data_IF_450512500109
#
_entry.id   IF_450512500109
#
_cell.length_a   1.000
_cell.length_b   1.000
_cell.length_c   1.000
_cell.angle_alpha   90.00
_cell.angle_beta   90.00
_cell.angle_gamma   90.00
#
_symmetry.space_group_name_H-M   'P 1'
#
loop_
_entity.id
_entity.type
_entity.pdbx_description
1 polymer ?
#
# COMPACT_ATOMS: atom_id res chain seq x y z
N UNK A 1 -28.69 65.37 -33.38
CA UNK A 1 -27.84 64.33 -34.15
C UNK A 1 -27.12 64.26 -34.41
N UNK A 2 -25.57 65.13 -34.36
CA UNK A 2 -24.06 65.02 -33.85
C UNK A 2 -23.55 64.16 -33.28
N UNK A 3 -24.22 64.03 -31.58
CA UNK A 3 -23.89 63.77 -30.60
C UNK A 3 -23.87 62.08 -30.54
N UNK A 4 -25.35 61.54 -31.00
CA UNK A 4 -25.45 60.23 -30.74
C UNK A 4 -24.28 59.18 -31.44
N UNK A 5 -23.80 59.64 -32.79
CA UNK A 5 -22.63 58.83 -33.88
C UNK A 5 -21.71 58.58 -32.77
N UNK A 6 -21.21 59.80 -32.08
CA UNK A 6 -19.62 59.75 -31.59
C UNK A 6 -19.65 58.81 -29.96
N UNK A 7 -21.16 58.46 -29.37
CA UNK A 7 -21.36 57.79 -28.55
C UNK A 7 -20.92 56.19 -28.81
N UNK A 8 -21.86 56.05 -30.29
CA UNK A 8 -21.51 54.54 -30.76
C UNK A 8 -20.58 54.19 -31.00
N UNK A 9 -19.38 55.13 -31.83
CA UNK A 9 -18.17 54.42 -32.32
C UNK A 9 -17.25 54.07 -31.22
N UNK A 10 -17.41 54.96 -30.05
CA UNK A 10 -16.56 54.60 -28.48
C UNK A 10 -16.94 53.12 -27.85
N UNK A 11 -18.25 52.80 -28.21
CA UNK A 11 -18.90 51.48 -27.61
C UNK A 11 -18.24 50.56 -28.37
N UNK A 12 -18.38 50.47 -29.93
CA UNK A 12 -17.87 49.80 -30.83
C UNK A 12 -16.10 49.43 -30.63
N UNK A 13 -15.32 50.29 -30.53
CA UNK A 13 -13.73 50.40 -30.35
C UNK A 13 -13.79 49.83 -28.62
N UNK A 14 -14.56 50.27 -27.85
CA UNK A 14 -14.17 49.55 -26.06
C UNK A 14 -14.95 48.07 -26.00
N UNK A 15 -15.46 47.57 -26.93
CA UNK A 15 -15.85 45.78 -27.00
C UNK A 15 -14.82 45.11 -28.33
N UNK A 16 -14.12 45.71 -28.94
CA UNK A 16 -12.79 45.27 -29.38
C UNK A 16 -11.61 45.21 -28.91
N UNK A 17 -11.21 45.57 -27.37
CA UNK A 17 -10.61 45.90 -26.64
C UNK A 17 -10.28 44.45 -25.58
N UNK A 18 -11.56 44.30 -25.58
CA UNK A 18 -12.16 43.07 -24.47
C UNK A 18 -11.45 41.70 -25.23
N UNK A 19 -10.89 41.56 -26.53
CA UNK A 19 -10.85 40.14 -26.95
C UNK A 19 -9.30 39.57 -27.53
N UNK A 20 -8.89 40.44 -26.98
CA UNK A 20 -7.53 40.15 -27.26
C UNK A 20 -6.83 40.13 -25.26
N UNK A 21 -6.75 38.48 -25.69
CA UNK A 21 -6.12 37.82 -24.06
C UNK A 21 -7.18 36.86 -22.97
N UNK A 22 -6.31 35.71 -23.66
CA UNK A 22 -6.45 34.67 -22.70
C UNK A 22 -5.73 33.76 -24.24
N UNK A 23 -4.28 33.70 -24.05
CA UNK A 23 -3.83 32.60 -24.00
C UNK A 23 -3.67 32.04 -22.93
N UNK A 24 -4.41 30.70 -22.89
CA UNK A 24 -4.43 30.22 -21.80
C UNK A 24 -2.75 29.56 -21.66
N UNK A 25 -1.75 30.02 -21.58
CA UNK A 25 -0.51 29.42 -21.28
C UNK A 25 -0.42 28.29 -19.98
N UNK A 26 -1.06 27.05 -20.19
CA UNK A 26 -0.78 25.85 -19.70
C UNK A 26 0.33 26.09 -19.11
N UNK A 27 0.95 26.00 -17.83
CA UNK A 27 2.34 25.98 -17.63
C UNK A 27 2.96 24.80 -18.18
N UNK A 28 3.79 24.62 -18.24
CA UNK A 28 4.89 23.93 -19.78
C UNK A 28 4.44 22.37 -18.16
N UNK A 29 4.07 21.21 -18.88
CA UNK A 29 3.98 20.09 -17.58
C UNK A 29 5.32 19.66 -17.30
N UNK A 30 5.80 18.91 -15.77
CA UNK A 30 6.73 18.57 -15.02
C UNK A 30 7.46 18.00 -16.33
N UNK A 31 8.70 17.84 -16.07
CA UNK A 31 9.31 16.83 -16.55
C UNK A 31 8.83 14.84 -16.54
N UNK A 32 8.67 14.12 -17.58
CA UNK A 32 8.27 12.84 -17.36
C UNK A 32 9.21 12.02 -16.85
N UNK A 33 9.86 11.46 -15.75
CA UNK A 33 10.55 10.88 -15.34
C UNK A 33 10.00 9.37 -15.31
N UNK A 34 11.01 8.63 -15.96
CA UNK A 34 10.15 7.35 -16.44
C UNK A 34 11.64 5.96 -14.96
N UNK A 35 11.11 4.90 -14.75
CA UNK A 35 12.17 4.28 -14.00
C UNK A 35 11.50 2.99 -13.57
N UNK A 36 12.60 2.03 -13.43
CA UNK A 36 11.67 0.92 -13.12
C UNK A 36 11.35 0.90 -11.35
N UNK A 37 10.59 0.39 -11.12
CA UNK A 37 9.78 0.37 -9.45
C UNK A 37 11.00 -0.17 -8.54
N UNK A 38 11.85 -1.65 -9.42
CA UNK A 38 13.18 -2.34 -8.49
C UNK A 38 14.03 -2.36 -9.39
N UNK A 39 15.05 -2.51 -8.56
CA UNK A 39 16.52 -3.00 -9.38
C UNK A 39 16.60 -4.65 -9.73
N UNK A 40 15.62 -5.01 -8.86
CA UNK A 40 15.64 -6.90 -9.40
C UNK A 40 14.45 -7.58 -8.68
N UNK A 41 14.05 -8.82 -9.96
CA UNK A 41 13.16 -9.37 -9.75
C UNK A 41 13.67 -10.77 -9.54
N UNK A 42 13.06 -11.96 -8.79
CA UNK A 42 13.17 -13.31 -8.79
C UNK A 42 12.06 -14.15 -9.12
N UNK A 43 12.75 -15.06 -10.23
CA UNK A 43 11.26 -15.93 -10.49
C UNK A 43 11.79 -17.65 -9.64
N UNK A 44 11.17 -17.87 -8.56
CA UNK A 44 11.67 -19.22 -7.74
C UNK A 44 11.45 -19.92 -8.23
N UNK A 45 11.60 -21.65 -7.88
CA UNK A 45 11.48 -22.29 -8.72
C UNK A 45 10.33 -23.51 -8.64
N UNK A 46 9.43 -22.55 -7.95
CA UNK A 46 8.03 -23.01 -7.39
C UNK A 46 7.61 -21.73 -8.53
N UNK A 47 7.51 -20.57 -8.88
CA UNK A 47 6.86 -19.61 -9.50
C UNK A 47 6.85 -19.50 -10.96
N UNK A 48 5.77 -19.51 -11.54
CA UNK A 48 6.27 -19.64 -13.23
C UNK A 48 6.30 -18.05 -13.88
N UNK A 49 6.37 -17.25 -13.27
CA UNK A 49 6.21 -15.83 -13.39
C UNK A 49 6.52 -14.97 -12.58
N UNK A 50 6.83 -13.46 -13.09
CA UNK A 50 7.02 -12.63 -12.45
C UNK A 50 6.56 -11.29 -13.02
N UNK A 51 6.03 -10.10 -12.92
CA UNK A 51 6.40 -8.64 -13.46
C UNK A 51 7.24 -7.98 -12.93
N UNK A 52 7.33 -7.41 -14.05
CA UNK A 52 8.15 -6.10 -14.03
C UNK A 52 7.28 -4.53 -14.08
N UNK A 53 7.64 -3.81 -13.31
CA UNK A 53 7.05 -2.42 -13.40
C UNK A 53 7.97 -1.76 -13.62
N UNK A 54 7.19 -0.42 -14.46
CA UNK A 54 7.67 0.79 -14.58
C UNK A 54 6.78 1.62 -14.09
N UNK A 55 7.82 2.67 -13.34
CA UNK A 55 6.34 4.01 -13.20
C UNK A 55 6.86 5.22 -14.08
N UNK A 56 5.95 6.01 -13.89
CA UNK A 56 6.25 7.36 -14.57
C UNK A 56 5.80 8.49 -13.39
N UNK A 57 6.45 9.56 -13.39
CA UNK A 57 6.42 10.73 -12.10
C UNK A 57 5.24 11.27 -12.64
N UNK A 58 4.46 11.04 -13.93
CA UNK A 58 2.82 11.59 -13.86
C UNK A 58 2.60 10.95 -15.01
N UNK A 59 0.79 11.09 -15.11
CA UNK A 59 0.26 10.52 -16.20
C UNK A 59 0.77 10.94 -17.65
N UNK A 60 1.04 10.33 -18.97
CA UNK A 60 1.36 10.48 -19.48
C UNK A 60 -0.14 11.49 -20.51
N UNK A 61 0.38 12.70 -21.25
CA UNK A 61 -0.40 13.34 -22.11
C UNK A 61 -0.83 13.15 -22.95
N UNK A 62 0.63 12.59 -23.92
CA UNK A 62 0.13 11.84 -24.74
C UNK A 62 0.45 10.32 -25.20
N UNK A 63 -0.26 9.98 -25.48
CA UNK A 63 0.33 7.93 -25.82
C UNK A 63 1.59 7.78 -26.57
N UNK A 64 2.73 7.12 -25.68
CA UNK A 64 4.05 6.85 -25.56
C UNK A 64 4.22 5.63 -25.65
N UNK A 65 5.54 5.68 -26.24
CA UNK A 65 5.91 4.16 -26.01
C UNK A 65 7.20 3.85 -25.59
N UNK A 66 7.51 2.85 -24.73
CA UNK A 66 8.03 2.88 -24.02
C UNK A 66 9.64 1.56 -24.62
N UNK A 67 10.91 1.87 -25.00
CA UNK A 67 11.64 0.58 -25.40
C UNK A 67 12.32 -0.10 -23.94
N UNK A 68 12.82 -1.25 -24.06
CA UNK A 68 13.49 -1.52 -22.93
C UNK A 68 14.36 -3.09 -23.69
N UNK A 69 15.53 -2.78 -23.40
CA UNK A 69 16.54 -3.68 -24.27
C UNK A 69 16.73 -4.83 -23.28
N UNK A 70 16.95 -5.94 -23.55
CA UNK A 70 17.50 -7.19 -22.81
C UNK A 70 18.49 -7.76 -22.96
N UNK A 71 19.26 -7.74 -21.87
CA UNK A 71 20.70 -8.76 -21.95
C UNK A 71 20.60 -10.16 -21.17
N UNK A 72 20.73 -11.17 -22.01
CA UNK A 72 20.80 -12.34 -21.01
C UNK A 72 22.45 -13.07 -20.90
N UNK A 73 22.27 -13.58 -19.95
CA UNK A 73 22.70 -14.53 -19.10
C UNK A 73 22.49 -15.92 -18.54
N UNK A 74 23.22 -16.57 -19.02
CA UNK A 74 22.42 -18.12 -18.77
C UNK A 74 21.49 -18.73 -19.33
N UNK A 75 20.50 -17.85 -19.61
CA UNK A 75 19.31 -18.23 -20.79
C UNK A 75 18.91 -17.49 -22.20
N UNK A 76 18.28 -18.05 -22.17
CA UNK A 76 17.98 -17.57 -23.70
C UNK A 76 16.27 -17.57 -24.13
N UNK A 77 15.36 -16.10 -24.39
CA UNK A 77 14.51 -16.22 -24.79
C UNK A 77 13.93 -16.65 -25.69
N UNK A 78 12.75 -17.18 -25.42
CA UNK A 78 11.76 -18.29 -26.19
C UNK A 78 11.95 -19.92 -26.02
N UNK A 79 13.54 -19.71 -25.14
CA UNK A 79 14.06 -21.77 -24.89
C UNK A 79 13.76 -21.59 -23.14
N UNK A 80 13.93 -20.93 -22.46
CA UNK A 80 14.27 -20.92 -21.39
C UNK A 80 13.21 -19.79 -20.04
N UNK A 81 12.57 -18.78 -21.11
CA UNK A 81 12.20 -17.88 -20.61
C UNK A 81 11.15 -17.48 -21.68
N UNK A 82 10.05 -16.27 -21.81
CA UNK A 82 9.45 -15.60 -22.67
C UNK A 82 8.78 -14.29 -21.83
N UNK A 83 8.56 -13.20 -21.99
CA UNK A 83 8.20 -11.99 -21.86
C UNK A 83 6.30 -11.55 -22.46
N UNK A 84 5.94 -10.94 -21.61
CA UNK A 84 4.54 -10.65 -22.25
C UNK A 84 4.68 -8.75 -21.85
N UNK A 85 4.86 -7.80 -23.18
CA UNK A 85 5.20 -8.21 -24.39
C UNK A 85 6.18 -8.76 -24.81
N UNK A 86 6.28 -9.57 -25.85
CA UNK A 86 7.28 -10.65 -26.51
C UNK A 86 8.68 -9.68 -26.48
N UNK A 87 9.51 -10.12 -26.60
CA UNK A 87 10.72 -9.86 -27.11
C UNK A 87 11.05 -9.84 -28.36
N UNK A 88 11.07 -9.03 -29.15
CA UNK A 88 11.52 -8.97 -30.71
C UNK A 88 13.31 -8.59 -30.61
N UNK A 89 13.95 -9.19 -31.31
CA UNK A 89 15.11 -8.68 -31.78
C UNK A 89 15.73 -7.94 -30.39
N UNK A 90 15.72 -8.82 -29.33
CA UNK A 90 16.60 -8.49 -28.05
C UNK A 90 15.63 -6.89 -27.44
N UNK A 91 14.96 -6.45 -27.28
CA UNK A 91 13.77 -5.13 -27.33
C UNK A 91 12.59 -5.85 -26.37
N UNK A 92 11.66 -5.33 -25.60
CA UNK A 92 10.57 -5.26 -25.61
C UNK A 92 9.79 -3.96 -25.74
N UNK A 93 8.61 -3.23 -26.67
CA UNK A 93 8.03 -2.86 -26.82
C UNK A 93 7.04 -2.26 -26.07
N UNK A 94 6.66 -1.50 -25.37
CA UNK A 94 5.24 -1.12 -24.47
C UNK A 94 4.83 0.08 -24.90
N UNK A 95 3.49 -0.07 -24.86
CA UNK A 95 2.30 1.48 -25.35
C UNK A 95 1.96 2.01 -23.65
N UNK A 96 2.09 3.26 -23.80
CA UNK A 96 1.30 3.65 -21.96
C UNK A 96 0.69 4.47 -22.84
N UNK A 97 -0.85 4.52 -22.23
CA UNK A 97 -2.14 5.13 -23.18
C UNK A 97 -2.54 6.46 -22.37
N UNK A 98 -2.54 7.02 -22.89
CA UNK A 98 -2.63 8.82 -22.28
C UNK A 98 -3.48 8.58 -21.33
N UNK A 99 -3.01 9.54 -19.91
CA UNK A 99 -3.51 9.02 -18.65
C UNK A 99 -3.08 8.13 -17.87
N UNK A 100 -2.27 7.26 -18.27
CA UNK A 100 -1.20 6.03 -17.58
C UNK A 100 -0.51 6.98 -16.86
N UNK A 101 0.45 6.32 -15.70
CA UNK A 101 1.35 6.68 -14.95
C UNK A 101 2.16 5.37 -14.51
N UNK A 102 1.96 4.37 -15.32
CA UNK A 102 3.05 2.93 -15.23
C UNK A 102 2.56 2.20 -16.07
N UNK A 103 3.45 1.44 -16.54
CA UNK A 103 3.91 0.49 -17.40
C UNK A 103 4.29 -1.18 -16.40
N UNK A 104 3.88 -2.43 -17.17
CA UNK A 104 3.98 -3.39 -16.82
C UNK A 104 4.97 -4.76 -17.48
N UNK A 105 5.61 -5.63 -17.98
CA UNK A 105 5.73 -6.55 -18.73
C UNK A 105 5.77 -8.09 -17.83
N UNK A 106 5.43 -9.02 -17.96
CA UNK A 106 5.68 -10.27 -17.30
C UNK A 106 6.87 -11.05 -18.03
N UNK A 107 7.56 -11.56 -17.10
CA UNK A 107 8.38 -12.36 -17.57
C UNK A 107 7.86 -14.02 -16.98
N UNK A 108 7.60 -15.33 -17.81
CA UNK A 108 7.61 -16.36 -18.01
C UNK A 108 8.32 -17.26 -18.12
N UNK A 109 8.67 -18.23 -16.97
CA UNK A 109 10.02 -18.95 -17.04
C UNK A 109 9.25 -20.45 -18.05
N UNK A 110 9.89 -20.65 -18.78
CA UNK A 110 9.75 -21.69 -19.96
C UNK A 110 10.41 -23.07 -19.06
N UNK A 111 11.22 -23.27 -19.07
CA UNK A 111 12.24 -24.00 -18.75
C UNK A 111 12.40 -24.65 -17.38
N UNK A 112 12.41 -26.00 -16.91
CA UNK A 112 12.17 -26.30 -15.37
C UNK A 112 13.82 -26.49 -15.10
N UNK A 113 14.82 -26.23 -15.33
CA UNK A 113 16.09 -26.23 -14.98
C UNK A 113 16.72 -24.97 -16.05
N UNK A 114 17.02 -24.01 -14.74
CA UNK A 114 17.94 -23.29 -14.69
C UNK A 114 19.13 -23.45 -14.28
N UNK A 115 20.64 -22.79 -14.62
CA UNK A 115 21.56 -22.77 -13.94
C UNK A 115 21.72 -21.86 -12.91
N UNK A 116 21.78 -21.59 -11.72
CA UNK A 116 21.98 -20.81 -10.90
C UNK A 116 23.56 -19.83 -11.19
N UNK A 117 22.65 -18.31 -11.01
CA UNK A 117 23.41 -17.43 -11.56
C UNK A 117 23.31 -16.59 -12.95
N UNK A 118 21.88 -18.02 -13.55
CA UNK A 118 21.34 -17.22 -15.25
C UNK A 118 20.13 -16.13 -14.38
N UNK A 119 20.68 -14.86 -15.47
CA UNK A 119 19.59 -13.68 -15.25
C UNK A 119 19.52 -12.86 -16.44
N UNK A 120 18.54 -12.06 -16.70
CA UNK A 120 18.48 -11.22 -17.90
C UNK A 120 18.42 -9.79 -17.04
N UNK A 121 19.41 -9.08 -17.47
CA UNK A 121 18.93 -7.67 -17.59
C UNK A 121 17.83 -6.62 -18.51
N UNK A 122 16.84 -6.10 -17.84
CA UNK A 122 16.73 -5.20 -18.61
C UNK A 122 16.38 -3.77 -18.46
N UNK A 123 16.97 -2.85 -19.60
CA UNK A 123 17.33 -1.81 -19.40
C UNK A 123 16.57 -0.75 -20.32
N UNK A 124 15.99 -0.16 -19.69
CA UNK A 124 15.11 1.21 -20.41
C UNK A 124 15.59 1.63 -21.53
N UNK A 125 15.62 2.17 -22.95
CA UNK A 125 16.48 2.53 -23.74
C UNK A 125 15.93 3.57 -24.44
N UNK A 126 14.69 4.15 -24.30
CA UNK A 126 14.04 5.02 -24.89
C UNK A 126 12.67 5.53 -24.41
N UNK A 127 12.03 6.52 -24.40
CA UNK A 127 10.24 6.60 -24.23
C UNK A 127 10.28 7.74 -25.72
N UNK A 128 9.16 7.30 -25.87
CA UNK A 128 8.98 8.20 -26.90
C UNK A 128 7.08 8.93 -27.05
N UNK A 129 6.96 9.71 -27.72
CA UNK A 129 5.56 10.30 -27.67
C UNK A 129 5.59 11.75 -26.86
N UNK A 130 5.65 11.44 -25.66
CA UNK A 130 6.00 12.67 -24.52
C UNK A 130 7.61 13.78 -24.82
N UNK A 131 7.62 14.62 -25.53
CA UNK A 131 8.52 15.35 -25.48
C UNK A 131 8.99 15.66 -24.32
N UNK A 132 8.51 15.78 -23.30
CA UNK A 132 9.50 16.34 -21.83
C UNK A 132 9.35 15.28 -21.35
N UNK A 133 9.99 14.17 -21.54
CA UNK A 133 10.55 12.83 -21.02
C UNK A 133 12.19 12.95 -20.93
N UNK A 134 12.46 11.99 -19.43
CA UNK A 134 13.37 11.46 -19.35
C UNK A 134 13.57 10.57 -18.22
N UNK A 135 14.42 9.01 -18.66
CA UNK A 135 14.88 7.99 -18.40
C UNK A 135 15.66 8.63 -17.13
N UNK A 136 15.05 8.35 -15.80
CA UNK A 136 16.01 8.48 -14.66
C UNK A 136 15.72 7.62 -13.10
N UNK A 137 16.81 7.51 -12.59
CA UNK A 137 16.37 6.55 -11.14
C UNK A 137 17.01 5.40 -11.74
N UNK A 138 16.20 4.43 -11.41
CA UNK A 138 16.31 2.91 -11.69
C UNK A 138 16.30 2.57 -13.29
N UNK A 139 17.49 3.14 -14.09
CA UNK A 139 17.34 2.59 -15.50
C UNK A 139 17.12 0.92 -15.75
N UNK A 140 17.44 0.44 -15.02
CA UNK A 140 17.68 -1.26 -15.13
C UNK A 140 17.16 -2.05 -14.11
N UNK A 141 17.09 -3.43 -14.80
CA UNK A 141 16.38 -4.47 -13.38
C UNK A 141 17.00 -5.75 -13.84
N UNK A 142 17.28 -6.00 -13.12
CA UNK A 142 17.58 -8.00 -12.62
C UNK A 142 16.48 -8.74 -12.88
N UNK A 143 16.19 -9.28 -13.73
CA UNK A 143 15.27 -11.16 -14.05
C UNK A 143 16.18 -11.82 -13.21
N UNK A 144 16.20 -12.33 -11.83
CA UNK A 144 17.16 -13.47 -11.79
C UNK A 144 16.16 -15.22 -11.67
N UNK A 145 16.49 -16.12 -12.47
CA UNK A 145 15.85 -17.09 -12.45
C UNK A 145 16.47 -18.53 -11.45
N UNK A 146 16.79 -18.04 -10.19
CA UNK A 146 17.37 -18.64 -9.38
C UNK A 146 16.13 -19.04 -8.47
N UNK A 147 16.60 -20.96 -8.08
CA UNK A 147 15.41 -20.55 -7.12
C UNK A 147 15.68 -20.78 -5.75
N UNK A 148 16.26 -19.42 -5.39
CA UNK A 148 16.79 -18.82 -3.93
C UNK A 148 16.18 -17.63 -4.17
N UNK A 149 15.83 -17.30 -3.19
CA UNK A 149 15.54 -15.84 -2.98
C UNK A 149 16.38 -14.72 -2.77
N UNK A 150 15.21 -13.77 -3.69
CA UNK A 150 16.42 -12.29 -3.71
C UNK A 150 17.48 -11.93 -3.17
N UNK A 151 19.32 -12.21 -3.25
CA UNK A 151 20.07 -12.01 -2.41
C UNK A 151 20.02 -10.40 -1.79
N UNK A 152 19.24 -9.36 -2.54
CA UNK A 152 19.03 -8.27 -1.55
C UNK A 152 18.46 -6.94 -2.88
N UNK A 153 18.23 -5.63 -1.78
CA UNK A 153 17.49 -4.91 -3.06
C UNK A 153 17.63 -3.69 -2.24
N UNK A 154 17.18 -2.47 -3.46
CA UNK A 154 16.47 -1.07 -2.44
C UNK A 154 15.44 -0.90 -3.64
N UNK A 155 14.78 -0.06 -2.61
CA UNK A 155 13.33 -0.02 -3.32
C UNK A 155 12.32 1.42 -2.64
N UNK A 156 12.06 2.08 -3.96
CA UNK A 156 10.86 2.93 -3.07
C UNK A 156 10.00 2.52 -2.99
N UNK A 157 8.79 2.60 -2.38
CA UNK A 157 7.18 1.88 -1.86
C UNK A 157 6.19 2.81 -2.71
N UNK A 158 5.60 2.26 -3.51
CA UNK A 158 4.38 3.35 -4.58
C UNK A 158 3.37 3.48 -3.72
N UNK A 159 3.65 4.32 -2.50
CA UNK A 159 2.60 4.21 -1.35
C UNK A 159 1.28 5.87 -2.82
N UNK A 160 1.65 6.45 -3.20
CA UNK A 160 1.21 7.45 -3.81
C UNK A 160 1.36 8.71 -3.55
N UNK A 161 2.31 9.31 -3.15
CA UNK A 161 2.60 10.65 -2.43
C UNK A 161 2.14 10.83 -1.17
N UNK A 162 1.70 11.78 -0.87
CA UNK A 162 1.43 12.64 0.34
C UNK A 162 -0.04 12.62 0.83
N UNK A 163 -0.84 12.16 0.37
CA UNK A 163 -2.32 11.26 0.34
C UNK A 163 -2.59 9.94 0.35
N UNK A 164 -1.47 9.16 0.60
CA UNK A 164 -1.22 7.59 0.81
C UNK A 164 -2.61 7.27 0.77
N UNK A 165 -2.70 6.78 -0.70
CA UNK A 165 -4.10 6.12 -1.13
C UNK A 165 -3.95 4.50 -1.54
N UNK A 166 -2.29 4.24 -1.58
CA UNK A 166 -2.23 2.90 -1.46
C UNK A 166 -1.84 2.34 -0.29
N UNK A 167 -2.22 1.02 -0.34
CA UNK A 167 -1.37 -0.38 0.43
C UNK A 167 -0.30 -0.69 -0.30
N UNK A 168 1.22 -0.84 -0.08
CA UNK A 168 2.18 -1.77 -0.68
C UNK A 168 2.46 -2.50 -0.34
N UNK A 169 1.93 -4.26 -0.66
CA UNK A 169 2.49 -5.03 0.14
C UNK A 169 3.80 -5.76 -0.66
N UNK A 170 5.19 -6.11 0.18
CA UNK A 170 6.16 -6.07 -0.07
C UNK A 170 6.77 -7.50 -0.02
N UNK A 171 7.40 -8.46 -0.83
CA UNK A 171 7.67 -9.92 -1.04
C UNK A 171 9.20 -9.71 -1.13
N UNK A 172 9.88 -9.60 -0.14
CA UNK A 172 11.53 -9.96 -0.09
C UNK A 172 11.82 -10.95 -0.80
N UNK A 173 11.84 -11.94 -0.42
CA UNK A 173 11.90 -13.15 -1.22
C UNK A 173 12.16 -13.26 -2.65
N UNK A 174 11.03 -12.52 -3.58
CA UNK A 174 10.87 -12.13 -4.78
C UNK A 174 11.21 -10.74 -5.43
N UNK A 175 11.95 -9.94 -4.27
CA UNK A 175 11.77 -8.10 -4.82
C UNK A 175 10.22 -7.65 -5.39
N UNK A 176 9.33 -8.59 -4.83
CA UNK A 176 8.09 -7.67 -5.41
C UNK A 176 7.35 -6.66 -4.32
N UNK A 177 6.50 -6.44 -5.73
CA UNK A 177 5.68 -4.88 -5.07
C UNK A 177 4.50 -5.18 -5.08
N UNK A 178 3.51 -5.48 -4.40
CA UNK A 178 1.88 -5.35 -4.80
C UNK A 178 1.07 -4.46 -4.29
N UNK A 179 0.36 -3.46 -5.21
CA UNK A 179 -0.50 -2.64 -5.04
C UNK A 179 -1.93 -2.23 -4.71
N UNK A 180 -2.02 -2.16 -3.69
CA UNK A 180 -3.89 -2.39 -3.46
C UNK A 180 -4.10 -0.36 -2.97
N UNK A 181 -5.24 0.27 -3.44
CA UNK A 181 -6.48 1.03 -3.01
C UNK A 181 -6.06 1.10 -1.66
N UNK A 182 -6.64 1.52 -0.38
CA UNK A 182 -6.50 1.36 1.00
C UNK A 182 -8.15 1.71 1.21
N UNK A 183 -8.76 2.35 -0.07
CA UNK A 183 -10.09 2.28 0.26
C UNK A 183 -11.02 1.05 -0.99
N UNK A 184 -10.41 0.54 -1.21
CA UNK A 184 -11.32 -0.75 -2.20
C UNK A 184 -12.03 -1.77 -1.29
N UNK A 185 -11.58 -2.21 -0.05
CA UNK A 185 -11.94 -3.08 0.80
C UNK A 185 -12.33 -2.14 2.13
N UNK A 186 -13.73 -3.07 3.15
CA UNK A 186 -13.87 -2.43 4.17
C UNK A 186 -13.59 -3.02 5.09
N UNK A 187 -13.86 -4.72 4.99
CA UNK A 187 -13.57 -5.90 6.57
C UNK A 187 -12.86 -6.88 5.57
N UNK A 188 -11.88 -7.62 6.23
CA UNK A 188 -11.32 -8.48 6.42
C UNK A 188 -11.70 -9.82 6.94
N UNK A 189 -12.24 -11.18 6.52
CA UNK A 189 -12.71 -12.42 7.02
C UNK A 189 -11.88 -13.09 6.76
N UNK A 190 -11.21 -13.67 8.16
CA UNK A 190 -10.25 -14.42 8.22
C UNK A 190 -10.35 -16.07 7.40
N UNK A 191 -9.32 -16.58 6.53
CA UNK A 191 -9.10 -17.49 6.21
C UNK A 191 -8.66 -18.82 6.51
N UNK A 192 -7.81 -18.94 7.91
CA UNK A 192 -8.09 -19.93 8.77
C UNK A 192 -8.74 -20.67 9.05
N UNK A 193 -8.39 -21.26 10.67
CA UNK A 193 -9.29 -21.94 11.65
C UNK A 193 -10.67 -21.77 12.21
N UNK A 194 -10.41 -20.47 12.60
CA UNK A 194 -11.17 -19.22 13.79
C UNK A 194 -12.16 -18.31 12.78
N UNK A 195 -13.41 -18.04 13.11
CA UNK A 195 -13.85 -17.42 12.82
C UNK A 195 -14.12 -15.71 13.21
N UNK A 196 -12.98 -14.96 12.35
CA UNK A 196 -12.65 -13.39 13.14
C UNK A 196 -12.80 -12.89 11.86
N UNK A 197 -13.06 -11.16 11.99
CA UNK A 197 -13.14 -10.68 11.24
C UNK A 197 -12.50 -9.38 11.34
N UNK A 198 -11.36 -8.77 10.50
CA UNK A 198 -10.99 -7.56 11.29
C UNK A 198 -11.75 -6.26 10.19
N UNK A 199 -10.93 -4.74 10.97
CA UNK A 199 -11.44 -4.05 10.23
C UNK A 199 -10.60 -3.41 9.36
N UNK A 200 -10.99 -2.52 8.70
CA UNK A 200 -10.45 -1.99 7.28
C UNK A 200 -9.70 -0.95 8.22
N UNK A 201 -8.06 -1.02 8.79
CA UNK A 201 -7.18 0.12 9.35
C UNK A 201 -6.76 0.81 8.44
N UNK A 202 -6.85 0.90 7.26
CA UNK A 202 -6.07 1.28 6.69
C UNK A 202 -7.56 2.93 6.33
N UNK A 203 -8.31 3.16 6.65
CA UNK A 203 -9.24 3.79 6.65
C UNK A 203 -9.77 4.43 7.78
N UNK A 204 -8.91 3.58 8.96
CA UNK A 204 -8.78 4.00 10.11
C UNK A 204 -11.50 3.94 10.92
N UNK A 205 -11.04 2.60 10.12
CA UNK A 205 -12.25 1.85 10.63
C UNK A 205 -12.71 1.46 12.11
N UNK A 206 -14.14 1.53 12.53
CA UNK A 206 -14.01 1.80 14.20
C UNK A 206 -15.70 0.26 14.05
N UNK A 207 -15.66 0.10 14.86
CA UNK A 207 -16.99 -0.82 15.27
C UNK A 207 -17.56 -0.56 16.68
N UNK A 208 -18.70 -0.96 16.99
CA UNK A 208 -19.30 -0.98 18.09
C UNK A 208 -20.43 -1.99 17.98
N UNK A 209 -20.94 -2.88 18.93
CA UNK A 209 -22.01 -3.85 19.45
C UNK A 209 -23.16 -2.80 19.25
N UNK A 210 -24.47 -3.58 19.25
CA UNK A 210 -25.50 -3.20 20.03
C UNK A 210 -25.87 -4.24 20.42
N UNK A 211 -26.59 -4.07 21.66
CA UNK A 211 -27.88 -5.10 22.23
C UNK A 211 -29.07 -5.67 21.24
N UNK A 212 -28.42 -5.92 20.17
CA UNK A 212 -29.53 -5.95 18.97
C UNK A 212 -29.42 -6.98 18.22
N UNK A 213 -29.91 -8.20 17.74
CA UNK A 213 -29.14 -9.28 17.04
C UNK A 213 -30.45 -9.05 15.31
N UNK A 214 -31.68 -8.16 15.53
CA UNK A 214 -32.45 -7.76 14.26
C UNK A 214 -31.80 -6.38 13.95
N UNK A 215 -31.59 -6.96 12.35
CA UNK A 215 -30.88 -5.60 10.99
C UNK A 215 -32.20 -4.38 11.07
N UNK A 216 -32.92 -4.87 10.85
CA UNK A 216 -34.49 -3.82 10.66
C UNK A 216 -34.50 -3.51 11.91
N UNK A 217 -34.31 -3.60 13.12
CA UNK A 217 -35.03 -3.17 14.46
C UNK A 217 -33.40 -1.45 14.75
N UNK A 218 -32.63 -1.74 13.82
CA UNK A 218 -31.48 -0.81 14.26
C UNK A 218 -31.87 0.69 13.27
N UNK A 219 -31.78 1.72 13.80
CA UNK A 219 -32.19 3.26 13.09
C UNK A 219 -31.20 4.00 13.92
N UNK A 220 -31.61 5.14 12.95
CA UNK A 220 -30.23 6.08 13.66
C UNK A 220 -30.45 6.72 15.42
N UNK A 221 -31.61 6.35 15.47
CA UNK A 221 -31.75 6.59 17.47
C UNK A 221 -30.60 5.45 18.01
N UNK A 222 -30.00 4.89 17.13
CA UNK A 222 -28.84 3.91 17.83
C UNK A 222 -27.49 4.63 17.82
N UNK A 223 -27.50 5.40 16.92
CA UNK A 223 -26.00 6.30 16.68
C UNK A 223 -25.60 7.20 17.21
N UNK A 224 -26.88 7.59 18.30
CA UNK A 224 -26.82 8.75 19.03
C UNK A 224 -25.63 8.47 19.77
N UNK A 225 -24.67 10.05 19.62
CA UNK A 225 -23.82 10.21 20.61
C UNK A 225 -22.00 9.61 19.93
N UNK A 226 -22.93 8.50 18.96
CA UNK A 226 -21.35 7.56 18.41
C UNK A 226 -20.34 8.24 17.48
N UNK A 227 -21.25 9.40 16.75
CA UNK A 227 -20.39 10.60 16.23
C UNK A 227 -18.70 11.13 16.48
N UNK A 228 -19.49 11.55 17.94
CA UNK A 228 -18.18 11.88 18.91
C UNK A 228 -17.42 10.94 19.34
N UNK A 229 -17.52 9.98 19.99
CA UNK A 229 -16.88 8.45 20.30
C UNK A 229 -15.90 8.10 19.50
N UNK A 230 -16.71 7.74 18.02
CA UNK A 230 -16.27 6.51 16.97
C UNK A 230 -15.52 7.22 16.29
N UNK A 231 -14.02 8.30 16.57
CA UNK A 231 -13.58 9.17 15.96
C UNK A 231 -11.94 9.11 16.02
N UNK A 232 -11.58 8.91 14.83
CA UNK A 232 -9.92 9.03 15.00
C UNK A 232 -9.25 10.06 15.62
N UNK A 233 -8.13 10.30 17.13
CA UNK A 233 -7.63 11.16 17.79
C UNK A 233 -8.44 11.43 18.60
N UNK A 234 -9.28 10.48 19.00
CA UNK A 234 -10.59 10.79 20.33
C UNK A 234 -9.84 9.93 21.32
N UNK A 235 -10.00 9.79 22.72
CA UNK A 235 -9.87 9.35 24.22
C UNK A 235 -10.90 8.49 23.93
N UNK A 236 -10.49 7.36 24.63
CA UNK A 236 -11.21 6.10 24.49
C UNK A 236 -11.70 5.44 23.03
N UNK A 237 -11.15 6.07 22.03
CA UNK A 237 -11.86 5.47 20.87
C UNK A 237 -10.72 4.40 20.34
N UNK A 238 -10.24 3.61 21.24
CA UNK A 238 -9.50 2.70 20.99
C UNK A 238 -10.32 1.26 21.40
N UNK A 239 -11.12 1.37 21.73
CA UNK A 239 -11.99 0.06 21.99
C UNK A 239 -12.93 -0.23 21.04
N UNK A 240 -12.98 0.46 19.84
CA UNK A 240 -13.24 0.38 18.83
C UNK A 240 -12.64 -0.08 17.65
N UNK A 241 -11.38 -0.26 17.48
CA UNK A 241 -10.67 -0.45 16.74
C UNK A 241 -10.20 -1.72 16.83
N UNK A 242 -9.81 -2.32 15.75
CA UNK A 242 -8.85 -3.58 15.98
C UNK A 242 -7.27 -3.13 16.68
N UNK A 243 -7.39 -4.34 17.99
CA UNK A 243 -5.72 -4.05 18.28
C UNK A 243 -4.51 -3.58 17.19
N UNK A 244 -3.60 -2.43 17.12
CA UNK A 244 -2.70 -2.75 15.97
C UNK A 244 -1.50 -3.61 16.02
N UNK A 245 -1.23 -4.85 16.85
CA UNK A 245 -0.90 -5.80 17.16
C UNK A 245 -1.29 -6.61 16.09
N UNK A 246 -1.81 -6.44 15.43
CA UNK A 246 -2.71 -7.76 14.71
C UNK A 246 -3.08 -8.83 14.92
N UNK A 247 -3.16 -8.89 16.85
CA UNK A 247 -3.57 -10.05 17.10
C UNK A 247 -5.11 -10.32 17.03
N UNK A 248 -5.54 -11.76 16.15
CA UNK A 248 -6.95 -11.68 15.88
C UNK A 248 -7.66 -11.78 17.28
N UNK A 249 -7.59 -12.37 18.74
CA UNK A 249 -8.02 -12.24 19.62
C UNK A 249 -8.16 -10.45 20.56
N UNK A 250 -8.06 -9.71 19.63
CA UNK A 250 -8.09 -8.55 20.08
C UNK A 250 -8.73 -7.45 19.04
N UNK A 251 -9.80 -8.12 18.81
CA UNK A 251 -10.76 -7.16 17.38
C UNK A 251 -12.03 -6.92 18.13
N UNK A 252 -12.23 -5.30 17.06
CA UNK A 252 -13.35 -5.11 17.92
C UNK A 252 -14.86 -6.02 17.47
N UNK A 253 -14.56 -6.44 16.04
CA UNK A 253 -15.55 -7.71 16.16
C UNK A 253 -15.65 -9.00 16.92
N UNK A 254 -16.08 -8.89 17.86
CA UNK A 254 -16.09 -10.30 18.66
C UNK A 254 -16.25 -11.89 17.50
N UNK A 255 -15.69 -12.61 17.59
CA UNK A 255 -15.34 -13.87 17.60
C UNK A 255 -17.07 -14.41 17.04
N UNK A 256 -17.14 -14.80 16.03
CA UNK A 256 -18.39 -15.14 15.26
C UNK A 256 -18.92 -16.77 15.51
N UNK A 257 -20.29 -16.24 16.05
CA UNK A 257 -20.55 -17.21 17.05
C UNK A 257 -21.12 -18.64 15.65
N UNK A 258 -21.25 -19.92 15.99
CA UNK A 258 -22.25 -20.65 15.39
C UNK A 258 -23.70 -20.63 16.01
N UNK A 259 -24.17 -19.80 16.86
CA UNK A 259 -25.55 -19.61 17.44
C UNK A 259 -25.89 -18.06 17.05
N UNK A 260 -26.47 -17.70 15.65
CA UNK A 260 -27.33 -16.79 15.54
C UNK A 260 -27.28 -15.21 16.81
N UNK A 261 -28.09 -16.05 17.33
CA UNK A 261 -28.78 -15.43 19.25
C UNK A 261 -27.27 -14.47 19.15
N UNK A 262 -26.34 -15.31 19.37
CA UNK A 262 -24.89 -14.77 19.87
C UNK A 262 -24.66 -13.54 19.41
N UNK A 263 -24.57 -13.08 17.77
CA UNK A 263 -24.11 -12.57 17.21
C UNK A 263 -24.72 -10.79 16.84
N UNK A 264 -24.38 -10.05 17.33
CA UNK A 264 -24.93 -8.47 16.81
C UNK A 264 -24.88 -8.12 16.01
N UNK A 265 -25.53 -6.77 15.85
CA UNK A 265 -25.08 -5.93 15.23
C UNK A 265 -24.17 -5.09 15.67
N UNK A 266 -23.69 -4.57 14.74
CA UNK A 266 -22.65 -3.57 14.40
C UNK A 266 -22.87 -2.40 13.79
N UNK A 267 -22.81 -1.20 14.66
CA UNK A 267 -22.53 0.55 14.10
C UNK A 267 -21.21 0.29 13.54
N UNK A 268 -20.50 0.42 12.51
CA UNK A 268 -19.69 0.33 11.65
C UNK A 268 -19.01 2.17 11.33
N UNK A 269 -18.31 3.08 11.48
CA UNK A 269 -18.05 3.98 11.18
C UNK A 269 -16.97 3.59 9.94
N UNK A 270 -17.31 3.80 8.78
CA UNK A 270 -16.14 3.54 7.81
C UNK A 270 -14.74 3.83 7.77
N UNK A 271 -14.80 5.02 8.30
CA UNK A 271 -13.36 6.14 8.38
C UNK A 271 -13.84 7.18 7.48
N UNK A 272 -12.36 7.40 6.51
CA UNK A 272 -11.97 8.31 6.08
C UNK A 272 -11.26 7.87 4.61
N UNK A 273 -11.63 8.18 3.52
CA UNK A 273 -10.71 8.10 2.31
C UNK A 273 -9.42 9.10 2.48
N UNK A 274 -8.32 9.02 1.45
CA UNK A 274 -7.27 9.94 1.32
C UNK A 274 -7.78 11.04 0.80
N UNK A 275 -7.40 12.46 1.26
CA UNK A 275 -6.99 13.84 1.11
C UNK A 275 -7.03 13.96 -0.46
N UNK A 276 -7.51 15.30 -0.71
CA UNK A 276 -7.76 15.10 -2.12
C UNK A 276 -7.04 16.49 -2.61
N UNK A 277 -7.01 17.87 -1.57
CA UNK A 277 -5.85 18.75 -1.64
C UNK A 277 -4.60 19.19 -2.05
N UNK A 278 -4.05 19.76 -2.64
CA UNK A 278 -2.92 20.11 -2.55
C UNK A 278 -1.77 19.90 -0.73
N UNK A 279 -0.96 19.15 -1.04
CA UNK A 279 -0.16 18.98 0.11
C UNK A 279 0.83 19.59 0.43
N UNK A 280 1.74 20.40 1.32
CA UNK A 280 2.39 20.75 1.78
C UNK A 280 3.74 19.88 2.13
N UNK A 281 5.12 19.89 1.38
CA UNK A 281 6.40 19.47 1.21
C UNK A 281 6.68 19.14 3.31
N UNK A 282 6.82 17.61 3.56
CA UNK A 282 6.80 17.06 4.89
C UNK A 282 5.67 16.97 5.42
N UNK A 283 4.34 17.48 4.60
CA UNK A 283 3.23 17.57 5.31
C UNK A 283 2.40 16.07 4.62
N UNK A 284 1.42 15.26 5.37
CA UNK A 284 0.58 14.56 4.85
C UNK A 284 -0.94 14.74 4.91
N UNK A 285 -1.79 14.56 4.12
CA UNK A 285 -3.22 14.63 3.93
C UNK A 285 -4.22 13.15 3.76
N UNK A 286 -4.07 12.17 4.97
CA UNK A 286 -4.17 11.17 5.10
C UNK A 286 -6.26 10.99 5.14
N UNK A 287 -6.63 12.11 5.53
CA UNK A 287 -7.64 11.79 6.37
C UNK A 287 -8.87 12.80 6.17
N UNK A 288 -8.68 12.24 4.55
CA UNK A 288 -10.15 13.12 3.70
C UNK A 288 -11.47 13.13 3.64
N UNK A 289 -12.31 12.32 2.81
CA UNK A 289 -13.27 13.06 2.83
C UNK A 289 -14.00 11.26 3.73
N UNK A 290 -15.00 11.41 4.38
CA UNK A 290 -15.81 10.32 5.24
C UNK A 290 -16.48 9.39 4.16
N UNK A 291 -16.35 7.85 4.58
CA UNK A 291 -16.95 7.05 4.04
C UNK A 291 -18.35 6.38 4.37
N UNK A 292 -18.18 7.34 5.71
CA UNK A 292 -19.61 6.89 5.84
C UNK A 292 -20.02 5.82 7.17
N UNK A 293 -21.13 5.84 7.41
CA UNK A 293 -21.50 4.66 8.54
C UNK A 293 -22.46 3.11 7.91
N UNK A 294 -22.06 2.38 8.09
CA UNK A 294 -23.29 0.99 7.66
C UNK A 294 -23.97 0.25 8.94
N UNK A 295 -24.89 -0.18 9.14
CA UNK A 295 -25.24 -1.44 10.19
C UNK A 295 -24.89 -2.89 9.48
N UNK A 296 -24.04 -3.84 10.08
CA UNK A 296 -23.39 -4.94 9.72
C UNK A 296 -24.12 -5.54 10.65
N UNK A 297 -24.38 -7.01 10.52
CA UNK A 297 -24.42 -8.42 11.32
C UNK A 297 -23.75 -9.76 10.75
N UNK A 298 -22.79 -10.22 10.89
CA UNK A 298 -22.43 -11.10 10.90
C UNK A 298 -22.48 -12.57 11.37
N UNK A 299 -22.93 -13.24 10.30
CA UNK A 299 -23.03 -14.78 10.66
C UNK A 299 -22.44 -15.99 10.40
N UNK A 300 -22.35 -17.32 10.58
CA UNK A 300 -21.94 -18.16 10.18
C UNK A 300 -22.41 -18.99 9.08
N UNK A 301 -22.25 -19.88 8.29
CA UNK A 301 -23.23 -20.51 7.20
C UNK A 301 -21.76 -21.78 6.48
N UNK A 302 -21.84 -22.88 7.97
CA UNK A 302 -20.85 -24.64 7.50
C UNK A 302 -19.43 -23.85 8.30
N UNK A 303 -18.55 -23.59 6.87
CA UNK A 303 -17.23 -23.11 7.12
C UNK A 303 -17.45 -21.35 6.75
N UNK A 304 -18.07 -21.47 5.83
CA UNK A 304 -18.25 -19.92 5.43
C UNK A 304 -18.89 -19.01 6.47
N UNK A 305 -18.88 -17.59 5.94
CA UNK A 305 -19.24 -15.92 6.72
C UNK A 305 -20.55 -15.61 6.09
N UNK A 306 -21.41 -14.87 6.56
CA UNK A 306 -22.60 -14.25 5.76
C UNK A 306 -22.85 -12.83 6.47
N UNK A 307 -22.00 -12.01 5.57
CA UNK A 307 -22.57 -10.88 6.19
C UNK A 307 -23.98 -10.28 5.53
N UNK A 308 -24.80 -9.58 6.68
CA UNK A 308 -26.16 -8.80 6.52
C UNK A 308 -25.63 -7.46 6.39
N UNK A 309 -25.93 -6.32 5.52
CA UNK A 309 -25.09 -4.94 5.75
C UNK A 309 -26.00 -4.21 4.82
N UNK A 310 -26.12 -3.21 5.84
CA UNK A 310 -27.14 -1.84 4.84
C UNK A 310 -27.02 -0.31 5.68
N UNK A 311 -27.50 1.01 5.28
CA UNK A 311 -27.52 2.50 5.69
C UNK A 311 -27.96 2.30 6.84
N UNK A 312 -27.20 3.26 7.70
CA UNK A 312 -28.46 2.86 9.03
C UNK A 312 -30.19 3.15 9.12
N UNK A 313 -30.44 4.23 8.56
CA UNK A 313 -31.77 4.07 8.36
C UNK A 313 -32.51 3.34 7.10
N UNK A 314 -32.34 2.15 7.04
CA UNK A 314 -32.49 0.84 5.26
C UNK A 314 -33.30 0.46 6.29
N UNK A 315 -34.45 -0.19 6.03
CA UNK A 315 -35.46 -1.00 6.25
C UNK A 315 -35.22 -2.40 5.87
N UNK A 316 -34.52 -2.32 5.30
CA UNK A 316 -33.80 -3.80 4.28
C UNK A 316 -32.18 -3.79 4.31
N UNK A 317 -31.90 -4.92 4.65
CA UNK A 317 -30.04 -5.07 4.36
C UNK A 317 -30.24 -6.34 3.07
N UNK A 318 -29.19 -6.21 2.81
CA UNK A 318 -28.36 -7.08 1.63
C UNK A 318 -27.41 -8.36 2.33
N UNK A 319 -27.72 -9.42 2.36
CA UNK A 319 -27.02 -10.37 2.26
C UNK A 319 -25.78 -11.39 1.70
N UNK A 320 -24.81 -11.71 2.32
CA UNK A 320 -23.41 -11.91 0.99
C UNK A 320 -23.10 -13.19 1.65
N UNK A 321 -22.66 -14.03 0.85
CA UNK A 321 -21.83 -15.16 1.35
C UNK A 321 -20.29 -15.12 1.05
N UNK A 322 -19.63 -14.98 2.07
CA UNK A 322 -17.99 -14.58 2.11
C UNK A 322 -17.55 -16.41 2.22
N UNK A 323 -16.93 -16.87 1.51
CA UNK A 323 -16.17 -18.19 1.69
C UNK A 323 -14.75 -17.65 1.62
N UNK A 324 -14.38 -18.35 2.88
CA UNK A 324 -12.77 -18.74 2.90
C UNK A 324 -11.83 -18.91 2.01
N UNK A 325 -11.09 -17.74 2.08
CA UNK A 325 -9.82 -18.45 1.09
C UNK A 325 -8.80 -19.64 1.23
N UNK A 326 -8.36 -20.10 0.47
CA UNK A 326 -7.32 -21.65 0.77
C UNK A 326 -6.22 -20.50 0.07
N UNK A 327 -5.84 -19.37 -0.15
CA UNK A 327 -4.29 -19.17 -0.61
C UNK A 327 -4.12 -17.68 0.18
N UNK A 328 -4.97 -17.04 0.59
CA UNK A 328 -5.13 -15.91 1.19
C UNK A 328 -5.46 -15.33 2.46
N UNK A 329 -4.37 -14.93 3.81
CA UNK A 329 -5.31 -15.10 5.02
C UNK A 329 -6.74 -14.71 5.68
N UNK A 330 -6.85 -13.56 4.72
CA UNK A 330 -8.48 -12.99 4.51
C UNK A 330 -9.04 -13.18 2.91
N UNK A 331 -10.14 -13.32 3.20
CA UNK A 331 -11.57 -12.64 1.85
C UNK A 331 -11.95 -11.31 2.40
N UNK A 332 -11.40 -10.31 1.47
CA UNK A 332 -12.06 -8.97 2.05
C UNK A 332 -12.97 -8.85 1.38
N UNK A 333 -13.72 -8.06 1.85
CA UNK A 333 -15.25 -7.48 1.39
C UNK A 333 -15.33 -5.74 1.17
N UNK A 334 -16.19 -5.18 0.10
CA UNK A 334 -16.42 -4.19 -0.15
C UNK A 334 -17.54 -4.09 -0.11
N UNK A 335 -18.35 -2.35 0.74
CA UNK A 335 -19.59 -2.19 0.93
C UNK A 335 -19.73 -1.43 -0.35
N UNK A 336 -19.10 -0.80 -0.53
CA UNK A 336 -19.34 -0.20 -2.54
C UNK A 336 -19.48 -1.26 -3.07
N UNK A 337 -18.83 -2.22 -3.39
CA UNK A 337 -18.96 -3.18 -4.72
C UNK A 337 -20.26 -4.37 -3.95
N UNK A 338 -20.60 -4.60 -2.95
CA UNK A 338 -21.16 -5.29 -2.64
C UNK A 338 -20.78 -6.91 -2.66
N UNK A 339 -19.42 -6.94 -2.52
CA UNK A 339 -19.06 -8.04 -3.16
C UNK A 339 -17.33 -8.36 -2.58
N UNK A 340 -17.01 -9.46 -2.64
CA UNK A 340 -15.59 -9.76 -2.34
C UNK A 340 -14.16 -9.33 -3.51
N UNK A 341 -13.29 -8.55 -2.59
CA UNK A 341 -12.29 -7.64 -3.62
C UNK A 341 -10.76 -8.54 -3.34
N UNK A 342 -9.89 -7.98 -4.40
CA UNK A 342 -8.87 -8.54 -4.11
C UNK A 342 -8.14 -7.55 -3.14
N UNK A 343 -6.77 -7.52 -2.43
CA UNK A 343 -6.56 -6.81 -1.46
C UNK A 343 -4.86 -7.48 -0.99
N UNK A 344 -4.61 -8.12 -0.66
CA UNK A 344 -3.40 -8.79 -0.56
C UNK A 344 -3.29 -9.94 -1.89
N UNK A 345 -1.96 -9.50 -1.81
CA UNK A 345 -1.15 -11.04 -1.99
C UNK A 345 -2.02 -12.60 -1.60
N UNK A 346 -1.17 -14.08 -2.30
CA UNK A 346 -1.30 -14.84 -1.33
C UNK A 346 -0.25 -14.92 -0.10
N UNK A 347 -0.66 -15.61 0.89
CA UNK A 347 -0.15 -15.21 1.80
C UNK A 347 1.04 -15.42 2.61
N UNK A 348 1.96 -16.28 1.64
CA UNK A 348 3.21 -16.77 1.18
C UNK A 348 4.14 -15.94 0.48
N UNK A 349 3.55 -14.76 -0.08
CA UNK A 349 3.93 -13.76 -1.23
C UNK A 349 4.36 -12.24 -0.46
N UNK A 350 4.02 -12.18 0.50
CA UNK A 350 4.13 -11.06 0.99
C UNK A 350 4.86 -10.62 2.28
N UNK A 351 5.48 -9.65 3.03
CA UNK A 351 6.39 -10.19 4.39
C UNK A 351 5.70 -8.84 4.94
N UNK A 352 5.94 -7.65 4.73
CA UNK A 352 5.61 -6.31 4.79
C UNK A 352 4.69 -5.72 4.29
N UNK A 353 3.85 -4.75 4.68
CA UNK A 353 2.96 -3.70 3.95
C UNK A 353 2.91 -2.05 4.44
N UNK A 354 3.25 -1.13 3.68
CA UNK A 354 3.30 -0.01 4.05
C UNK A 354 1.97 0.39 3.47
N UNK A 355 1.28 0.98 4.80
CA UNK A 355 0.01 1.81 4.70
C UNK A 355 -0.40 2.86 5.59
N UNK A 356 -1.49 3.34 5.76
CA UNK A 356 -2.23 4.14 6.64
C UNK A 356 -2.84 3.32 7.86
N UNK A 357 -2.34 3.12 8.96
CA UNK A 357 -2.97 2.53 10.15
C UNK A 357 -3.30 3.30 11.33
N UNK A 358 -4.74 2.46 11.70
CA UNK A 358 -4.82 3.05 13.06
C UNK A 358 -3.98 2.16 14.30
N UNK A 359 -3.55 3.55 15.44
CA UNK A 359 -2.80 3.01 16.14
C UNK A 359 -3.43 3.18 17.66
N UNK A 360 -2.91 2.73 18.66
CA UNK A 360 -3.43 3.57 20.28
C UNK A 360 -2.15 4.20 20.60
N UNK A 361 -2.84 5.07 21.19
CA UNK A 361 -1.75 6.33 22.01
C UNK A 361 -2.73 6.41 23.23
N UNK A 362 -1.04 7.22 24.06
CA UNK A 362 -1.91 7.45 25.37
C UNK A 362 -1.97 8.90 25.28
N UNK A 363 -2.93 9.56 25.27
CA UNK A 363 -3.22 11.21 24.82
C UNK A 363 -2.62 11.77 26.43
N UNK A 364 -2.65 11.18 27.52
CA UNK A 364 -1.65 11.62 28.93
C UNK A 364 -2.77 11.64 29.78
N UNK A 365 -4.35 11.53 29.43
CA UNK A 365 -5.78 11.00 30.38
C UNK A 365 -5.88 10.11 30.34
N UNK A 366 -5.38 9.06 29.39
CA UNK A 366 -5.74 7.82 28.96
C UNK A 366 -5.40 7.32 27.14
N UNK A 367 -5.84 6.25 27.12
CA UNK A 367 -5.51 5.24 25.56
C UNK A 367 -6.49 5.97 24.81
N UNK A 368 -6.29 6.04 23.11
CA UNK A 368 -7.06 6.36 22.17
C UNK A 368 -7.19 6.15 21.01
N UNK A 369 -7.13 5.71 20.05
CA UNK A 369 -7.20 5.56 18.41
C UNK A 369 -6.38 7.09 17.77
N UNK A 370 -5.42 6.60 16.86
CA UNK A 370 -4.67 7.42 16.28
C UNK A 370 -4.41 7.41 15.34
N UNK A 371 -4.55 7.95 14.24
CA UNK A 371 -3.92 7.94 12.85
C UNK A 371 -2.52 8.08 12.81
N UNK A 372 -1.94 6.85 11.96
CA UNK A 372 -0.26 7.07 11.60
C UNK A 372 -0.67 6.93 10.19
N UNK A 373 0.14 7.87 9.18
CA UNK A 373 0.62 7.70 8.00
C UNK A 373 2.03 6.98 8.29
N UNK A 374 2.77 6.72 6.72
CA UNK A 374 4.29 5.98 6.65
C UNK A 374 3.97 4.93 7.51
N UNK A 375 3.11 4.19 7.53
CA UNK A 375 3.30 2.89 9.12
C UNK A 375 3.63 1.38 8.34
N UNK A 376 4.25 0.59 9.08
CA UNK A 376 4.59 -0.68 8.73
C UNK A 376 3.90 -2.02 9.19
N UNK A 377 3.41 -2.29 8.58
CA UNK A 377 2.67 -3.99 9.44
C UNK A 377 3.73 -5.30 8.74
N UNK A 378 3.55 -5.65 9.61
CA UNK A 378 4.45 -7.43 9.12
C UNK A 378 3.52 -8.78 8.84
N UNK A 379 3.53 -9.50 7.90
CA UNK A 379 2.24 -10.65 7.69
C UNK A 379 2.22 -11.43 8.92
N UNK A 380 1.91 -11.07 10.51
CA UNK A 380 1.79 -11.55 11.11
C UNK A 380 1.09 -12.73 10.89
N UNK A 381 -0.06 -13.05 10.27
CA UNK A 381 -0.98 -14.39 9.63
C UNK A 381 -0.34 -15.12 8.96
N UNK A 382 0.29 -14.82 8.35
CA UNK A 382 0.82 -15.55 7.27
C UNK A 382 2.84 -16.36 7.55
N UNK A 383 2.39 -15.93 8.92
CA UNK A 383 3.93 -15.94 9.88
C UNK A 383 5.23 -15.40 9.62
N UNK A 384 5.20 -14.03 9.37
CA UNK A 384 6.17 -13.76 9.69
C UNK A 384 6.52 -13.09 10.80
N UNK A 385 8.05 -13.08 11.59
CA UNK A 385 8.19 -12.47 12.50
C UNK A 385 9.34 -11.12 12.41
N UNK A 386 9.15 -10.29 13.05
CA UNK A 386 10.36 -8.82 13.14
C UNK A 386 11.02 -8.68 14.15
N UNK A 387 12.26 -8.47 14.04
CA UNK A 387 13.10 -8.27 14.96
C UNK A 387 13.76 -6.70 15.02
N UNK A 388 13.07 -6.03 16.05
CA UNK A 388 13.70 -4.43 15.94
C UNK A 388 15.28 -4.75 16.65
N UNK A 389 16.33 -3.81 15.78
CA UNK A 389 17.74 -3.60 16.54
C UNK A 389 17.89 -1.82 16.70
N UNK A 390 17.71 -1.04 17.42
CA UNK A 390 17.83 -0.43 17.68
C UNK A 390 19.06 0.24 18.60
N UNK A 391 20.12 1.03 18.02
CA UNK A 391 21.33 0.96 18.25
C UNK A 391 21.03 2.44 19.60
N UNK A 392 22.36 2.06 20.37
CA UNK A 392 22.06 3.47 21.71
C UNK A 392 22.51 4.35 20.69
N UNK A 393 22.60 5.73 21.07
CA UNK A 393 22.79 7.27 20.38
C UNK A 393 23.36 7.89 21.86
N UNK A 394 24.59 8.94 21.37
CA UNK A 394 24.96 9.70 22.37
C UNK A 394 24.35 10.92 22.53
N UNK A 395 24.18 11.86 23.18
CA UNK A 395 24.08 13.54 23.73
C UNK A 395 23.72 13.79 22.35
N UNK A 396 24.40 13.85 21.12
CA UNK A 396 24.35 14.13 19.86
C UNK A 396 23.89 13.50 18.59
N UNK A 397 23.17 12.16 18.88
CA UNK A 397 22.81 11.61 18.31
C UNK A 397 23.54 10.32 17.46
N UNK A 398 24.94 10.54 17.86
CA UNK A 398 25.92 9.83 17.29
C UNK A 398 25.89 8.12 17.81
N UNK A 399 25.88 7.21 17.01
CA UNK A 399 25.59 5.32 17.69
C UNK A 399 27.34 5.60 18.50
N UNK A 400 27.36 5.15 19.15
CA UNK A 400 27.89 4.14 20.59
C UNK A 400 28.70 3.16 19.70
N UNK A 401 29.79 3.44 20.00
CA UNK A 401 30.43 2.43 19.48
C UNK A 401 30.75 1.12 19.69
N UNK A 402 30.65 -0.07 19.14
CA UNK A 402 30.80 -1.45 19.67
C UNK A 402 29.39 -2.01 19.89
N UNK A 403 28.04 -1.59 18.82
CA UNK A 403 27.36 -2.25 18.86
C UNK A 403 27.65 -2.78 17.29
N UNK A 404 26.65 -3.63 16.59
CA UNK A 404 26.51 -4.74 15.51
C UNK A 404 25.77 -3.40 14.77
N UNK A 405 26.36 -2.71 13.82
CA UNK A 405 25.84 -1.80 12.96
C UNK A 405 24.66 -3.08 11.83
N UNK A 406 23.46 -2.25 11.11
CA UNK A 406 23.54 -2.40 9.81
C UNK A 406 24.26 -3.47 8.82
N UNK A 407 25.57 -2.81 8.26
CA UNK A 407 26.45 -3.44 7.46
C UNK A 407 26.96 -4.50 7.97
N UNK A 408 27.67 -4.91 9.44
CA UNK A 408 28.02 -5.25 9.84
C UNK A 408 27.38 -6.78 11.01
N UNK A 409 26.11 -6.56 10.56
CA UNK A 409 25.06 -8.18 11.02
C UNK A 409 24.88 -8.62 10.10
N UNK A 410 25.10 -10.08 10.76
CA UNK A 410 25.27 -10.99 9.50
C UNK A 410 24.19 -12.57 10.49
N UNK A 411 24.09 -13.74 9.40
CA UNK A 411 23.48 -14.67 9.69
C UNK A 411 24.12 -14.88 11.55
N UNK A 412 25.52 -14.87 11.81
CA UNK A 412 26.07 -15.73 12.96
C UNK A 412 25.30 -14.69 14.52
N UNK A 413 24.36 -13.63 13.94
CA UNK A 413 24.30 -12.64 14.72
C UNK A 413 22.76 -12.72 14.88
N UNK A 414 21.97 -13.60 14.16
CA UNK A 414 20.85 -13.96 14.45
C UNK A 414 20.33 -14.37 15.86
N UNK A 415 21.30 -14.62 16.65
CA UNK A 415 20.92 -15.62 18.28
C UNK A 415 20.77 -14.13 19.31
N UNK A 416 21.01 -13.11 18.85
CA UNK A 416 21.37 -11.80 19.61
C UNK A 416 20.10 -11.23 19.37
N UNK A 417 19.30 -11.27 18.38
CA UNK A 417 18.09 -10.71 18.35
C UNK A 417 16.15 -11.51 18.80
N UNK A 418 15.49 -10.72 19.01
CA UNK A 418 14.64 -11.61 19.88
C UNK A 418 13.30 -11.09 18.39
N UNK A 419 12.76 -12.30 17.95
CA UNK A 419 11.73 -11.99 16.92
C UNK A 419 10.47 -12.15 17.54
N UNK A 420 9.27 -11.47 16.94
CA UNK A 420 8.13 -11.06 17.21
C UNK A 420 7.33 -11.35 16.47
N UNK A 421 6.00 -11.86 16.76
CA UNK A 421 5.38 -12.48 16.01
C UNK A 421 4.02 -10.78 15.81
N UNK A 422 4.33 -9.63 16.79
CA UNK A 422 3.49 -8.65 16.54
C UNK A 422 3.29 -7.64 15.02
N UNK A 423 2.53 -7.95 14.62
CA UNK A 423 2.49 -7.12 13.15
C UNK A 423 2.50 -5.62 13.33
N UNK A 424 2.44 -4.48 14.48
CA UNK A 424 3.52 -3.47 14.70
C UNK A 424 4.76 -3.22 14.68
N UNK A 425 5.82 -4.43 14.61
CA UNK A 425 7.11 -4.36 15.08
C UNK A 425 7.69 -3.47 15.01
N UNK A 426 7.58 -3.05 13.15
CA UNK A 426 8.35 -1.52 12.60
C UNK A 426 7.18 -0.51 12.46
N UNK A 427 5.77 -1.02 12.65
CA UNK A 427 5.10 0.42 12.90
C UNK A 427 5.33 1.51 12.34
N UNK A 428 5.76 2.79 12.85
CA UNK A 428 6.52 4.08 12.78
C UNK A 428 8.11 4.33 13.32
N UNK A 429 8.21 3.18 13.69
CA UNK A 429 9.31 3.40 14.57
C UNK A 429 10.85 3.75 13.91
N UNK A 430 10.66 3.30 12.68
CA UNK A 430 11.35 3.47 11.56
C UNK A 430 12.06 5.31 11.21
N UNK A 431 10.86 5.94 11.85
CA UNK A 431 10.90 7.13 11.33
C UNK A 431 10.88 8.19 12.37
N UNK A 432 11.46 9.44 11.94
CA UNK A 432 11.05 10.67 12.84
C UNK A 432 9.72 11.59 11.84
N UNK A 433 8.85 12.05 12.12
CA UNK A 433 8.39 13.09 11.22
C UNK A 433 8.57 14.35 11.74
N UNK A 434 9.51 14.74 13.03
CA UNK A 434 9.71 16.15 13.02
C UNK A 434 10.92 16.43 13.05
N UNK A 435 11.97 15.50 12.57
CA UNK A 435 13.47 15.67 11.85
C UNK A 435 12.70 15.21 10.16
N UNK A 436 11.66 14.67 10.00
CA UNK A 436 10.95 14.09 8.15
C UNK A 436 12.31 13.36 8.21
N UNK A 437 12.80 12.79 8.35
CA UNK A 437 14.03 11.13 8.09
C UNK A 437 13.74 9.94 8.59
N UNK A 438 14.13 9.06 7.98
CA UNK A 438 14.35 7.79 8.22
C UNK A 438 15.10 8.21 9.53
N UNK A 439 15.66 7.09 10.63
CA UNK A 439 16.13 6.86 12.01
C UNK A 439 17.05 6.10 11.70
N UNK A 440 18.61 6.24 11.65
CA UNK A 440 19.32 5.79 11.05
C UNK A 440 19.84 4.90 11.99
N UNK A 441 19.59 5.14 13.34
CA UNK A 441 19.98 3.95 14.37
C UNK A 441 19.23 2.89 14.33
N UNK A 442 18.19 2.61 13.43
CA UNK A 442 17.33 1.99 13.84
C UNK A 442 17.16 0.62 12.19
N UNK A 443 17.23 -0.55 12.54
CA UNK A 443 17.22 -1.45 11.45
C UNK A 443 16.03 -2.53 12.14
N UNK A 444 15.86 -3.57 10.92
CA UNK A 444 14.95 -4.20 11.18
C UNK A 444 15.59 -6.18 10.78
N UNK A 445 15.29 -7.39 11.54
CA UNK A 445 15.40 -8.32 10.57
C UNK A 445 14.39 -9.10 10.92
N UNK A 446 13.65 -8.83 9.17
CA UNK A 446 12.25 -9.76 8.93
C UNK A 446 13.14 -11.15 8.46
N UNK A 447 11.73 -12.06 9.15
CA UNK A 447 12.24 -13.67 9.38
C UNK A 447 10.88 -14.02 8.36
N UNK A 448 11.07 -14.30 7.25
CA UNK A 448 9.21 -14.62 6.22
C UNK A 448 8.90 -15.91 7.20
N UNK A 449 7.93 -17.04 6.08
CA UNK A 449 7.61 -18.03 6.18
C UNK A 449 8.30 -19.38 6.15
N UNK A 450 8.82 -18.59 5.00
CA UNK A 450 9.93 -19.96 4.47
C UNK A 450 10.84 -19.98 5.49
N UNK A 451 11.46 -19.01 6.26
CA UNK A 451 12.40 -18.97 7.44
C UNK A 451 13.20 -18.42 7.39
N UNK A 452 13.86 -17.48 5.36
CA UNK A 452 14.97 -16.46 5.14
C UNK A 452 14.62 -15.59 6.41
N UNK A 453 15.83 -15.18 6.32
CA UNK A 453 15.85 -13.74 7.21
C UNK A 453 16.94 -12.54 6.07
N UNK A 454 15.82 -11.36 6.45
CA UNK A 454 16.51 -10.25 5.53
C UNK A 454 16.60 -9.10 6.94
N UNK A 455 17.96 -8.85 6.65
CA UNK A 455 17.89 -7.10 7.00
C UNK A 455 17.33 -6.30 6.18
N UNK A 456 16.80 -5.31 7.39
CA UNK A 456 16.04 -4.13 6.09
C UNK A 456 16.63 -2.59 6.97
N UNK A 457 16.43 -2.11 6.25
CA UNK A 457 16.61 -0.39 6.93
C UNK A 457 16.31 0.48 5.92
N UNK A 458 15.41 1.46 6.51
CA UNK A 458 14.49 2.17 6.17
C UNK A 458 15.81 3.71 5.88
N UNK A 459 15.78 4.08 4.28
CA UNK A 459 16.35 4.94 4.12
C UNK A 459 15.91 6.25 3.95
N UNK A 460 15.01 6.51 3.53
CA UNK A 460 14.08 7.66 3.28
C UNK A 460 12.40 7.74 3.98
N UNK A 461 11.73 8.61 4.11
CA UNK A 461 10.74 9.42 4.34
C UNK A 461 10.11 9.86 3.07
N UNK A 462 10.77 10.66 2.44
CA UNK A 462 10.75 11.61 0.94
C UNK A 462 11.37 11.32 0.13
N UNK A 463 10.56 11.94 -1.27
CA UNK A 463 11.60 12.05 -2.24
C UNK A 463 12.17 13.47 -2.45
N UNK A 464 12.85 13.80 -3.31
CA UNK A 464 13.92 14.61 -3.76
C UNK A 464 12.95 15.74 -3.11
N UNK A 465 11.76 16.10 -3.76
CA UNK A 465 10.90 17.23 -3.74
C UNK A 465 10.84 17.67 -2.62
N UNK A 466 10.81 16.32 -1.47
CA UNK A 466 10.50 16.55 0.21
C UNK A 466 9.00 15.85 0.04
N UNK A 467 8.12 15.51 -0.61
CA UNK A 467 6.83 15.14 -0.68
C UNK A 467 7.10 13.40 0.24
N UNK A 468 6.13 13.26 1.19
CA UNK A 468 5.66 12.26 1.82
C UNK A 468 4.97 11.27 1.26
N UNK A 469 5.31 9.87 1.72
CA UNK A 469 4.19 8.91 0.98
C UNK A 469 5.43 8.31 0.13
N UNK A 470 6.65 8.11 0.35
CA UNK A 470 7.51 8.16 -0.80
C UNK A 470 8.77 7.22 0.11
N UNK A 471 7.96 6.51 0.98
CA UNK A 471 9.15 5.49 1.79
C UNK A 471 9.98 4.84 0.86
N UNK A 472 11.57 5.05 1.37
CA UNK A 472 12.68 4.08 0.56
C UNK A 472 13.30 3.17 1.62
N UNK A 473 13.82 1.69 1.45
CA UNK A 473 14.66 0.95 2.56
C UNK A 473 15.68 0.29 1.37
N UNK A 474 16.73 -0.50 1.41
CA UNK A 474 17.13 -1.13 1.49
C UNK A 474 17.28 -2.06 2.28
N UNK A 475 17.17 -3.66 1.87
CA UNK A 475 17.31 -5.23 2.21
C UNK A 475 18.10 -6.17 2.01
N UNK A 476 18.57 -7.07 2.60
CA UNK A 476 19.58 -8.23 2.41
C UNK A 476 19.37 -9.42 2.90
N UNK A 477 19.48 -10.42 2.25
CA UNK A 477 19.69 -11.63 2.58
C UNK A 477 20.69 -11.98 3.68
N UNK A 478 20.26 -12.86 4.78
CA UNK A 478 21.28 -13.10 5.70
C UNK A 478 22.34 -14.45 5.50
#
# INVERSE_FOLDING_TARGET
>A
MKYLYKLSFYALAGVLLFAIGCSDDEAPLPVLGVAFETTGVGIASDASEATVNVSLSRAVAVASTLTITAVETGVTAGTDYSTSPAITGGTITMDVAVGESSASFTVTRLAQIIEAGSHVVFTLSSISGDENSEISGNTSVTVTFDAISSPGSSFTANIGGPTEPNQVFVDFSLNNQTTAERTSWDLGFYSGSEDKVILNYATYMMAQPLQKTDMNEVTAADTVGMGSTMIIGTGGAHVFIDHPDRDLDKLAIADISGTDAENPVYIVNRGAGPGTGDVDPGSVDVGGTPLGWKKIRILKSGSDYVIQHADIDATTFEEVTISKSATENFTFFSFENGSNVTVEPVKEKWDIVFTVSSNIINFGFGDGAYGFSDFVLSNRQGGTEVAAVVLETDENGAIIAGQTGYDDFDAADLGTVTFSADGHTIGSGWRSVFTRTANSNVYFIVKDEEGNHYKVQFLGLMDEQGNRGNSSLKYELL
#
